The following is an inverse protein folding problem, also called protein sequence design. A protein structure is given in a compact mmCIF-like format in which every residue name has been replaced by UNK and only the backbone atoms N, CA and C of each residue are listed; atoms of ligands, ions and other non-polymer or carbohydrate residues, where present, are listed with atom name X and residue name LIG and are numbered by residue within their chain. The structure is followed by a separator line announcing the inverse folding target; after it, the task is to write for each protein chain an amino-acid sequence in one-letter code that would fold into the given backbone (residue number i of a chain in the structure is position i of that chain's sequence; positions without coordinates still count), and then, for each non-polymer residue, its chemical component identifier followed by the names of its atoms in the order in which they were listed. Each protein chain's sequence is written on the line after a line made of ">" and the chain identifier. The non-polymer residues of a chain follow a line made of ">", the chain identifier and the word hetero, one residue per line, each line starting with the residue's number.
data_IF_301237337113
#
_entry.id   IF_301237337113
#
_cell.length_a   1.000
_cell.length_b   1.000
_cell.length_c   1.000
_cell.angle_alpha   90.00
_cell.angle_beta   90.00
_cell.angle_gamma   90.00
#
_symmetry.space_group_name_H-M   'P 1'
#
loop_
_entity.id
_entity.type
_entity.pdbx_description
1 polymer ?
#
# COMPACT_ATOMS: atom_id res chain seq x y z
N UNK A 1 -10.97 -3.76 9.00
CA UNK A 1 -10.81 -3.73 7.93
C UNK A 1 -11.37 -4.65 7.51
N UNK A 2 -11.12 -5.76 7.40
CA UNK A 2 -11.79 -7.49 6.89
C UNK A 2 -13.00 -6.80 6.74
N UNK A 3 -14.27 -6.87 7.67
CA UNK A 3 -15.37 -6.70 8.06
C UNK A 3 -15.74 -5.23 7.09
N UNK A 4 -15.07 -4.14 7.34
CA UNK A 4 -15.40 -3.23 6.09
C UNK A 4 -15.16 -3.76 4.72
N UNK A 5 -14.34 -4.40 4.16
CA UNK A 5 -14.35 -4.94 2.98
C UNK A 5 -15.12 -5.97 2.57
N UNK A 6 -15.58 -7.13 3.31
CA UNK A 6 -16.61 -7.54 3.72
C UNK A 6 -18.52 -6.81 3.39
N UNK A 7 -18.31 -6.06 3.89
CA UNK A 7 -19.39 -4.94 3.99
C UNK A 7 -19.55 -4.78 2.34
N UNK A 8 -18.45 -3.88 1.67
CA UNK A 8 -18.88 -3.58 0.79
C UNK A 8 -18.83 -4.07 -0.57
N UNK A 9 -18.21 -5.81 -0.19
CA UNK A 9 -18.38 -6.52 -1.21
C UNK A 9 -19.56 -7.23 -1.48
N UNK A 10 -20.79 -7.46 0.15
CA UNK A 10 -22.12 -7.59 0.29
C UNK A 10 -23.08 -6.52 -0.44
N UNK A 11 -22.49 -4.99 -0.67
CA UNK A 11 -23.40 -4.12 -1.19
C UNK A 11 -22.85 -4.26 -2.78
N UNK A 12 -22.15 -5.22 -3.35
CA UNK A 12 -21.74 -5.19 -4.70
C UNK A 12 -20.44 -4.26 -5.24
N UNK A 13 -19.30 -4.46 -4.46
CA UNK A 13 -18.04 -3.72 -4.86
C UNK A 13 -17.12 -4.92 -5.11
N UNK A 14 -16.71 -4.84 -5.31
CA UNK A 14 -15.35 -6.27 -5.71
C UNK A 14 -13.61 -5.63 -5.28
N UNK A 15 -13.83 -6.46 -4.37
CA UNK A 15 -12.87 -6.43 -3.38
C UNK A 15 -11.34 -6.76 -3.83
N UNK A 16 -10.97 -5.72 -3.93
CA UNK A 16 -9.23 -5.88 -3.97
C UNK A 16 -7.99 -6.22 -2.80
N UNK A 17 -7.43 -6.87 -2.52
CA UNK A 17 -6.65 -7.74 -1.47
C UNK A 17 -5.37 -7.72 -2.22
N UNK A 18 -4.61 -6.59 -1.73
CA UNK A 18 -3.06 -6.37 -2.06
C UNK A 18 -1.83 -7.33 -0.82
N UNK A 19 -1.71 -8.11 -1.68
CA UNK A 19 -0.57 -9.00 -0.70
C UNK A 19 1.15 -8.09 -0.47
N UNK A 20 1.70 -7.68 0.43
CA UNK A 20 2.66 -6.54 0.27
C UNK A 20 4.50 -7.66 -0.13
N UNK A 21 3.86 -8.50 -0.81
CA UNK A 21 5.68 -9.38 -1.31
C UNK A 21 6.47 -8.33 -1.57
N UNK A 22 6.59 -7.29 -1.94
CA UNK A 22 7.30 -6.17 -2.49
C UNK A 22 8.02 -5.26 -1.42
N UNK A 23 6.95 -5.03 -0.60
CA UNK A 23 6.91 -4.14 0.21
C UNK A 23 7.53 -4.35 1.56
N UNK A 24 6.76 -5.85 1.96
CA UNK A 24 7.20 -6.16 3.08
C UNK A 24 9.24 -6.78 3.33
N UNK A 25 9.76 -6.17 2.05
CA UNK A 25 11.81 -6.48 1.98
C UNK A 25 11.87 -5.04 1.73
N UNK A 26 11.32 -3.85 1.98
CA UNK A 26 11.74 -2.60 2.33
C UNK A 26 11.27 -2.36 3.92
N UNK A 27 9.90 -2.90 4.67
CA UNK A 27 9.20 -2.83 5.66
C UNK A 27 8.53 -1.21 5.93
N UNK A 28 7.15 -1.42 6.33
CA UNK A 28 6.65 -0.21 6.94
C UNK A 28 6.75 0.50 7.73
N UNK A 29 7.58 1.80 8.26
CA UNK A 29 7.69 2.55 9.17
C UNK A 29 6.91 2.99 10.14
N UNK A 30 5.45 2.88 9.21
CA UNK A 30 4.26 3.18 9.91
C UNK A 30 3.96 2.23 11.74
N UNK A 31 3.69 3.50 13.03
CA UNK A 31 3.47 3.08 14.06
C UNK A 31 4.28 1.92 14.57
N UNK A 32 5.76 2.41 14.04
CA UNK A 32 7.13 1.64 14.91
C UNK A 32 7.51 2.78 15.00
N UNK A 33 8.62 2.52 16.38
CA UNK A 33 9.79 2.98 16.85
C UNK A 33 11.40 2.68 16.37
N UNK A 34 11.30 1.18 16.24
CA UNK A 34 12.27 1.07 15.54
C UNK A 34 12.42 0.26 14.03
N UNK A 35 13.51 0.08 12.97
CA UNK A 35 13.43 -0.53 11.71
C UNK A 35 12.94 -1.76 11.88
N UNK A 36 12.07 -2.26 11.15
CA UNK A 36 11.75 -3.51 10.89
C UNK A 36 12.48 -4.51 10.29
N UNK A 37 12.52 -5.72 10.93
CA UNK A 37 13.63 -6.82 10.68
C UNK A 37 13.43 -7.48 9.37
N UNK A 38 14.50 -7.57 8.29
CA UNK A 38 14.47 -7.85 7.01
C UNK A 38 14.09 -9.16 7.30
N UNK A 39 12.89 -10.16 6.39
CA UNK A 39 12.19 -11.28 6.38
C UNK A 39 12.87 -11.81 5.42
N UNK A 40 13.41 -13.10 5.51
CA UNK A 40 13.91 -13.92 4.12
C UNK A 40 12.58 -14.19 3.20
N UNK A 41 13.13 -14.46 2.00
CA UNK A 41 12.09 -14.52 0.56
C UNK A 41 11.35 -15.81 1.29
N UNK A 42 11.75 -16.66 1.69
CA UNK A 42 10.68 -17.86 2.34
C UNK A 42 9.40 -17.57 3.33
N UNK A 43 10.23 -16.92 4.20
CA UNK A 43 8.97 -16.31 4.95
C UNK A 43 7.94 -15.74 4.63
N UNK A 44 8.11 -14.48 4.23
CA UNK A 44 7.83 -13.58 3.03
C UNK A 44 6.64 -14.55 2.01
N UNK A 45 6.73 -15.47 1.58
CA UNK A 45 6.23 -16.28 0.46
C UNK A 45 5.20 -17.23 1.96
N UNK A 46 5.65 -17.86 2.52
CA UNK A 46 4.69 -18.18 3.77
C UNK A 46 3.81 -17.32 4.29
N UNK A 47 4.21 -16.02 4.45
CA UNK A 47 3.51 -15.28 5.37
C UNK A 47 2.31 -14.80 4.02
N UNK A 48 2.80 -14.14 2.75
CA UNK A 48 1.79 -14.46 1.92
C UNK A 48 0.40 -15.50 1.39
N UNK A 49 1.07 -16.40 1.59
CA UNK A 49 0.00 -17.45 1.76
C UNK A 49 -0.40 -17.81 2.60
N UNK A 50 -0.47 -17.42 3.98
CA UNK A 50 -1.17 -17.87 5.19
C UNK A 50 -2.31 -16.86 5.23
N UNK A 51 -1.60 -15.01 5.13
CA UNK A 51 -2.33 -14.13 4.90
C UNK A 51 -3.70 -14.10 4.19
N UNK A 52 -3.66 -14.79 2.29
CA UNK A 52 -4.24 -15.34 1.58
C UNK A 52 -5.82 -16.14 1.69
N UNK A 53 -4.65 -17.31 2.92
CA UNK A 53 -5.88 -18.27 2.98
C UNK A 53 -6.92 -17.43 4.00
N UNK A 54 -5.93 -17.33 4.63
CA UNK A 54 -7.14 -16.69 6.13
C UNK A 54 -8.33 -15.22 5.38
N UNK A 55 -7.73 -14.55 4.73
CA UNK A 55 -8.51 -13.79 4.11
C UNK A 55 -9.88 -14.41 2.75
N UNK A 56 -9.54 -15.56 2.46
CA UNK A 56 -10.77 -16.42 1.58
C UNK A 56 -11.30 -16.84 2.73
N UNK A 57 -11.46 -16.85 4.03
CA UNK A 57 -12.51 -17.72 4.63
C UNK A 57 -13.63 -16.23 4.71
N UNK A 58 -13.55 -14.91 4.80
CA UNK A 58 -13.62 -13.68 5.40
C UNK A 58 -14.90 -13.16 4.04
N UNK A 59 -14.04 -13.44 2.59
CA UNK A 59 -14.59 -12.77 1.48
C UNK A 59 -15.67 -13.85 0.82
N UNK A 60 -16.28 -13.36 0.17
CA UNK A 60 -17.37 -14.49 -0.58
C UNK A 60 -16.44 -14.77 -1.90
N UNK A 61 -16.25 -16.08 -2.56
CA UNK A 61 -15.52 -16.46 -3.25
C UNK A 61 -16.36 -17.09 -4.33
N UNK A 62 -17.45 -16.95 -4.73
CA UNK A 62 -18.72 -17.94 -4.90
C UNK A 62 -19.02 -17.12 -6.38
N UNK A 63 -19.40 -15.80 -6.00
CA UNK A 63 -19.64 -14.71 -6.99
C UNK A 63 -19.18 -14.05 -8.01
N UNK A 64 -19.09 -14.25 -9.37
CA UNK A 64 -18.18 -14.09 -10.03
C UNK A 64 -18.38 -12.11 -10.14
N UNK A 65 -19.00 -11.72 -9.85
CA UNK A 65 -19.21 -10.56 -9.89
C UNK A 65 -18.45 -9.59 -9.20
N UNK A 66 -18.45 -10.28 -7.50
CA UNK A 66 -17.96 -9.59 -6.34
C UNK A 66 -16.55 -10.37 -5.96
N UNK A 67 -16.28 -11.58 -6.89
CA UNK A 67 -15.07 -12.31 -6.06
C UNK A 67 -14.14 -11.68 -5.99
N UNK A 68 -12.96 -11.17 -4.83
CA UNK A 68 -12.16 -10.73 -4.98
C UNK A 68 -10.80 -11.14 -5.47
N UNK A 69 -10.32 -10.26 -5.60
CA UNK A 69 -8.91 -10.15 -6.66
C UNK A 69 -7.68 -10.59 -5.63
N UNK A 70 -6.94 -11.41 -5.88
CA UNK A 70 -5.62 -11.31 -4.85
C UNK A 70 -4.59 -10.84 -5.83
N UNK A 71 -4.10 -9.97 -5.26
CA UNK A 71 -2.43 -9.24 -6.31
C UNK A 71 -1.37 -9.43 -5.38
N UNK A 72 -0.35 -9.90 -5.61
CA UNK A 72 1.09 -9.17 -4.74
C UNK A 72 1.64 -8.36 -5.62
N UNK A 73 2.19 -6.92 -4.95
CA UNK A 73 2.96 -5.70 -5.25
C UNK A 73 4.34 -5.98 -5.79
N UNK A 74 4.99 -7.31 -5.20
CA UNK A 74 6.39 -8.09 -5.77
C UNK A 74 6.08 -8.05 -7.17
N UNK A 75 5.00 -8.22 -8.18
CA UNK A 75 5.04 -8.71 -9.67
C UNK A 75 5.05 -7.33 -10.20
N UNK A 76 5.29 -6.02 -9.54
CA UNK A 76 5.06 -4.65 -10.46
C UNK A 76 7.13 -4.35 -9.85
N UNK A 77 6.78 -4.11 -8.71
CA UNK A 77 7.79 -3.78 -7.91
C UNK A 77 9.25 -4.30 -8.06
N UNK A 78 9.40 -5.51 -8.81
CA UNK A 78 10.88 -6.21 -8.64
C UNK A 78 10.98 -5.61 -10.24
N UNK A 79 10.38 -5.50 -10.97
CA UNK A 79 10.48 -4.90 -12.24
C UNK A 79 10.97 -3.28 -13.10
N UNK A 80 10.92 -2.37 -11.60
CA UNK A 80 11.16 -1.01 -11.48
C UNK A 80 11.99 -0.92 -11.65
N UNK A 81 12.73 -0.13 -12.75
CA UNK A 81 13.82 0.76 -12.79
C UNK A 81 13.76 1.75 -12.00
N UNK A 82 14.82 2.21 -11.83
CA UNK A 82 14.63 3.13 -9.99
C UNK A 82 14.99 4.49 -10.95
N UNK A 83 15.72 4.71 -12.16
CA UNK A 83 15.80 6.14 -12.48
C UNK A 83 14.39 6.78 -13.34
N UNK A 84 13.84 5.38 -13.95
CA UNK A 84 12.69 5.71 -14.53
C UNK A 84 11.46 5.73 -13.62
N UNK A 85 11.44 5.49 -12.80
CA UNK A 85 10.86 5.48 -11.60
C UNK A 85 10.52 6.61 -10.74
N UNK A 86 11.70 7.34 -10.41
CA UNK A 86 12.42 8.59 -9.80
C UNK A 86 12.00 9.67 -10.83
N UNK A 87 12.23 9.39 -12.14
CA UNK A 87 12.00 10.48 -13.31
C UNK A 87 10.04 10.62 -13.30
N UNK A 88 9.21 9.51 -13.34
CA UNK A 88 7.78 9.75 -13.47
C UNK A 88 6.95 9.63 -11.95
N UNK A 89 7.53 8.81 -11.37
CA UNK A 89 6.86 9.09 -9.74
C UNK A 89 7.36 9.92 -9.13
N UNK A 90 8.40 9.89 -9.26
CA UNK A 90 9.26 10.44 -7.63
C UNK A 90 8.92 12.02 -7.56
N UNK A 91 9.08 12.70 -9.11
CA UNK A 91 8.34 14.19 -9.62
C UNK A 91 7.20 14.62 -8.63
N UNK A 92 6.34 13.75 -8.55
CA UNK A 92 5.14 13.93 -7.95
C UNK A 92 4.93 13.63 -6.59
N UNK A 93 6.02 14.02 -5.61
CA UNK A 93 6.58 14.02 -4.20
C UNK A 93 7.61 15.12 -3.92
N UNK A 94 7.08 15.82 -2.83
CA UNK A 94 7.99 16.92 -2.40
C UNK A 94 8.32 16.50 -0.86
N UNK A 95 9.78 16.70 -0.67
CA UNK A 95 10.55 16.14 0.91
C UNK A 95 9.47 16.86 1.78
N UNK A 96 9.22 18.35 1.55
CA UNK A 96 8.77 19.40 2.35
C UNK A 96 7.08 18.91 3.09
N UNK A 97 6.65 17.78 1.56
CA UNK A 97 5.63 17.53 1.92
C UNK A 97 5.96 15.81 2.39
N UNK A 98 6.49 15.09 2.31
CA UNK A 98 6.93 13.98 3.37
C UNK A 98 7.17 14.21 4.28
N UNK A 99 8.32 15.10 4.97
CA UNK A 99 8.36 15.29 6.29
C UNK A 99 7.21 15.63 7.15
N UNK A 100 5.79 16.04 6.57
CA UNK A 100 4.60 16.31 7.67
C UNK A 100 3.71 15.26 8.25
N UNK A 101 3.85 14.01 7.15
CA UNK A 101 3.67 12.82 7.62
C UNK A 101 4.20 12.34 9.51
N UNK A 102 2.63 12.02 9.83
CA UNK A 102 2.96 11.68 11.46
C UNK A 102 4.05 10.41 11.37
N UNK A 103 4.18 9.31 10.75
CA UNK A 103 5.16 8.16 10.44
C UNK A 103 6.45 8.54 10.36
N UNK A 104 7.06 9.82 9.69
CA UNK A 104 7.92 10.62 9.38
C UNK A 104 8.66 11.73 10.39
N UNK A 105 7.22 12.46 10.76
CA UNK A 105 7.59 13.79 11.62
C UNK A 105 7.53 13.05 13.05
N UNK A 106 7.01 11.97 14.00
CA UNK A 106 7.39 11.38 15.28
C UNK A 106 8.47 10.82 15.48
N UNK A 107 9.20 10.52 14.58
CA UNK A 107 10.58 10.02 14.83
C UNK A 107 11.84 10.59 14.22
N UNK A 108 11.54 12.09 13.47
CA UNK A 108 12.49 13.03 14.38
C UNK A 108 12.37 13.99 14.93
N UNK A 109 11.43 14.16 15.20
CA UNK A 109 11.01 14.67 16.90
C UNK A 109 11.76 13.88 17.67
N UNK A 110 11.38 12.52 17.43
CA UNK A 110 12.13 11.95 19.05
C UNK A 110 13.76 11.48 18.58
N UNK A 111 14.02 12.32 17.59
CA UNK A 111 15.31 12.17 17.06
C UNK A 111 15.76 10.51 16.88
N UNK A 112 14.77 9.69 16.62
CA UNK A 112 15.26 8.43 16.20
C UNK A 112 15.15 8.44 14.45
N UNK A 113 16.54 7.30 14.64
CA UNK A 113 16.80 6.94 12.89
C UNK A 113 15.74 6.68 12.23
N UNK A 114 15.41 7.17 11.12
CA UNK A 114 14.86 6.79 10.09
C UNK A 114 15.51 6.86 8.76
N UNK A 115 16.10 5.25 7.98
CA UNK A 115 16.69 5.50 6.88
C UNK A 115 15.71 5.40 5.56
N UNK A 116 16.80 5.70 4.65
CA UNK A 116 16.13 6.23 3.14
C UNK A 116 15.37 5.35 2.74
N UNK A 117 15.49 3.66 3.08
CA UNK A 117 14.52 2.93 2.77
C UNK A 117 13.09 3.21 3.45
N UNK A 118 12.95 3.21 4.39
CA UNK A 118 11.97 3.80 5.11
C UNK A 118 11.32 4.67 4.90
N UNK A 119 12.13 5.81 4.39
CA UNK A 119 11.31 7.16 4.11
C UNK A 119 10.46 6.88 2.73
N UNK A 120 11.23 6.24 1.60
CA UNK A 120 10.87 5.60 0.82
C UNK A 120 9.61 4.69 0.95
N UNK A 121 9.17 4.55 1.76
CA UNK A 121 8.08 3.46 1.70
C UNK A 121 6.58 3.65 1.18
N UNK A 122 6.75 5.06 1.46
CA UNK A 122 5.10 5.98 1.26
C UNK A 122 4.77 6.13 -0.41
N UNK A 123 5.73 6.07 -0.96
CA UNK A 123 5.79 6.13 -2.31
C UNK A 123 6.02 4.82 -2.77
N UNK A 124 6.44 4.01 -2.19
CA UNK A 124 6.17 2.65 -2.78
C UNK A 124 4.95 1.87 -2.75
N UNK A 125 3.87 2.35 -2.01
CA UNK A 125 2.51 1.99 -1.42
C UNK A 125 1.37 2.95 -2.25
N UNK A 126 1.82 4.20 -2.71
CA UNK A 126 1.55 5.30 -3.04
C UNK A 126 0.98 4.76 -4.96
N UNK A 127 2.52 4.22 -4.88
CA UNK A 127 2.72 3.71 -6.45
C UNK A 127 1.43 2.11 -6.75
N UNK A 128 2.13 1.45 -5.93
CA UNK A 128 0.87 0.19 -5.37
C UNK A 128 -0.68 0.80 -5.96
N UNK A 129 -1.38 1.91 -5.54
CA UNK A 129 -2.37 2.04 -5.18
C UNK A 129 -2.76 3.21 -6.70
N UNK A 130 -1.69 3.37 -7.53
CA UNK A 130 -1.51 3.84 -9.04
C UNK A 130 -1.99 2.88 -9.59
N UNK A 131 -0.97 1.85 -10.05
CA UNK A 131 -0.89 0.47 -10.21
C UNK A 131 -2.42 -0.29 -10.36
N UNK A 132 -2.74 -0.29 -9.07
CA UNK A 132 -4.53 -0.90 -9.23
C UNK A 132 -5.82 -0.15 -9.85
N UNK A 133 -4.94 1.11 -9.35
CA UNK A 133 -6.26 2.63 -10.21
C UNK A 133 -5.83 2.02 -11.98
N UNK A 134 -4.71 2.05 -12.43
CA UNK A 134 -4.69 1.65 -14.13
C UNK A 134 -4.97 0.08 -14.37
N UNK A 135 -4.71 -1.06 -13.50
CA UNK A 135 -5.05 -2.13 -13.99
C UNK A 135 -6.37 -2.64 -13.91
N UNK A 136 -7.01 -2.06 -12.56
CA UNK A 136 -7.96 -2.57 -11.80
C UNK A 136 -9.47 -2.10 -11.64
N UNK A 137 -9.14 -0.81 -12.09
CA UNK A 137 -9.91 0.74 -11.83
C UNK A 137 -10.34 0.83 -10.26
N UNK A 138 -9.21 0.38 -8.93
CA UNK A 138 -9.01 0.63 -8.15
C UNK A 138 -9.45 2.08 -7.49
N UNK A 139 -10.25 2.20 -7.44
CA UNK A 139 -10.66 3.80 -6.34
C UNK A 139 -10.68 4.09 -5.27
N UNK A 140 -10.74 2.94 -4.36
CA UNK A 140 -10.92 3.11 -2.80
C UNK A 140 -9.68 2.24 -2.44
N UNK A 141 -8.74 3.19 -1.51
CA UNK A 141 -7.78 2.25 -0.51
C UNK A 141 -8.38 2.13 0.66
N UNK A 142 -7.87 1.55 1.83
CA UNK A 142 -8.31 1.52 2.70
C UNK A 142 -7.53 1.26 4.28
N UNK A 143 -7.28 1.42 4.78
CA UNK A 143 -6.40 0.95 6.08
C UNK A 143 -6.69 1.43 7.61
N UNK A 144 -5.62 1.01 8.52
CA UNK A 144 -5.70 1.21 9.79
C UNK A 144 -5.46 2.61 9.54
N UNK A 145 -5.86 3.66 10.79
CA UNK A 145 -5.51 4.96 11.28
C UNK A 145 -3.71 5.15 10.96
N UNK A 146 -3.44 4.58 11.37
CA UNK A 146 -1.57 4.53 11.04
C UNK A 146 -1.16 4.44 9.81
N UNK A 147 -2.49 4.03 8.39
CA UNK A 147 -1.70 4.02 7.08
C UNK A 147 -2.29 5.41 6.21
N UNK A 148 -3.00 6.50 7.01
CA UNK A 148 -3.49 7.52 6.38
C UNK A 148 -2.54 8.35 5.52
N UNK A 149 -1.27 8.70 6.03
CA UNK A 149 -0.20 9.20 5.19
C UNK A 149 0.25 8.57 4.22
N UNK A 150 0.50 7.24 4.25
CA UNK A 150 0.52 6.46 2.94
C UNK A 150 -0.77 6.25 1.88
N UNK A 151 -1.88 6.15 2.60
CA UNK A 151 -3.16 6.68 1.50
C UNK A 151 -3.20 7.72 1.17
N UNK A 152 -3.21 8.45 1.59
CA UNK A 152 -2.99 10.09 0.85
C UNK A 152 -2.10 10.28 0.12
N UNK A 153 -1.05 9.69 0.16
CA UNK A 153 -0.11 10.23 -1.14
C UNK A 153 -0.55 8.74 -2.21
N UNK A 154 -1.22 7.50 -2.33
CA UNK A 154 -1.86 7.30 -3.06
C UNK A 154 -2.74 7.95 -3.71
N UNK A 155 -3.57 8.75 -3.08
CA UNK A 155 -4.68 9.49 -3.84
C UNK A 155 -4.12 10.71 -4.58
N UNK A 156 -3.63 11.15 -3.92
CA UNK A 156 -2.46 12.59 -4.86
C UNK A 156 -1.40 12.10 -5.93
N UNK A 157 -1.15 11.00 -5.78
CA UNK A 157 -0.47 10.46 -6.76
C UNK A 157 -0.91 10.24 -8.17
N UNK A 158 -2.51 9.22 -7.63
CA UNK A 158 -3.16 8.94 -9.03
C UNK A 158 -4.13 10.11 -9.37
N UNK A 159 -4.48 11.40 -8.66
CA UNK A 159 -4.86 12.40 -9.24
C UNK A 159 -3.51 13.46 -10.36
N UNK A 160 -2.51 13.57 -9.50
CA UNK A 160 -1.78 14.04 -10.64
C UNK A 160 -0.99 13.65 -11.91
N UNK A 161 -1.26 11.81 -11.76
CA UNK A 161 -0.01 10.97 -12.49
C UNK A 161 -1.21 10.92 -13.74
N UNK A 162 -2.50 10.62 -13.38
CA UNK A 162 -3.72 10.34 -14.49
C UNK A 162 -5.00 11.36 -14.83
N UNK A 163 -5.54 12.52 -13.43
CA UNK A 163 -6.61 13.23 -13.49
C UNK A 163 -7.82 12.20 -12.89
N UNK A 164 -7.40 10.76 -12.19
CA UNK A 164 -8.77 9.99 -11.98
C UNK A 164 -9.04 10.63 -10.87
N UNK A 165 -10.56 10.50 -9.97
CA UNK A 165 -10.63 10.48 -9.03
C UNK A 165 -10.35 8.98 -8.05
N UNK A 166 -9.69 9.23 -6.82
CA UNK A 166 -8.94 7.92 -6.13
C UNK A 166 -9.82 8.41 -4.38
N UNK A 167 -10.17 7.77 -3.31
CA UNK A 167 -10.80 8.26 -2.12
C UNK A 167 -9.67 6.90 -1.20
N UNK A 168 -9.82 7.26 -0.04
CA UNK A 168 -8.69 7.21 0.71
C UNK A 168 -9.80 7.02 2.36
N UNK A 169 -9.99 5.83 3.12
CA UNK A 169 -10.61 5.83 3.93
C UNK A 169 -9.75 4.75 4.52
N UNK A 170 -9.81 5.41 6.22
CA UNK A 170 -9.08 4.30 8.02
C UNK A 170 -10.11 4.50 8.70
N UNK A 171 -9.63 3.24 9.50
CA UNK A 171 -10.32 2.73 10.53
C UNK A 171 -9.83 2.47 11.39
#
# INVERSE_FOLDING_TARGET
>A
QIMCLRLLQKNGHRPIVLLGGGTTRIGDPSGKDKTRKILKEDEIEKNIKNIKNILKKFLDNDNPDTKPIFVNNYTWLKNLNYISFLRDVGKHFTINRMLTFDSVKLRLDREQSLSYMEFNYMILQAYDFLELNKKENCVLQMGGSDQWGNIVNGVELIKRYSNNQAFGLTT
#
